data_IF_391109567957
#
_entry.id   IF_391109567957
#
_cell.length_a   1.000
_cell.length_b   1.000
_cell.length_c   1.000
_cell.angle_alpha   90.00
_cell.angle_beta   90.00
_cell.angle_gamma   90.00
#
_symmetry.space_group_name_H-M   'P 1'
#
loop_
_entity.id
_entity.type
_entity.pdbx_description
1 polymer ?
#
# COMPACT_ATOMS: atom_id res chain seq x y z
N UNK A 1 6.11 -16.08 11.31
CA UNK A 1 4.60 -16.01 11.08
C UNK A 1 4.87 -15.11 10.22
N UNK A 2 3.35 -15.00 9.40
CA UNK A 2 3.35 -14.03 8.20
C UNK A 2 2.72 -12.97 9.16
N UNK A 3 3.25 -11.94 8.06
CA UNK A 3 2.70 -10.17 8.48
C UNK A 3 1.36 -10.28 9.05
N UNK A 4 1.41 -8.82 8.96
CA UNK A 4 0.13 -8.25 9.30
C UNK A 4 -0.74 -7.16 8.31
N UNK A 5 -1.90 -6.94 8.59
CA UNK A 5 -2.83 -6.75 6.86
C UNK A 5 -3.58 -5.54 7.84
N UNK A 6 -3.59 -4.56 7.40
CA UNK A 6 -4.79 -3.47 8.11
C UNK A 6 -5.67 -2.97 6.64
N UNK A 7 -6.78 -3.36 6.70
CA UNK A 7 -7.27 -2.14 5.70
C UNK A 7 -8.27 -1.49 6.09
N UNK A 8 -8.79 -0.36 5.99
CA UNK A 8 -9.46 1.03 6.70
C UNK A 8 -10.28 1.34 5.05
N UNK A 9 -11.69 1.54 5.33
CA UNK A 9 -12.50 2.11 4.68
C UNK A 9 -12.57 3.59 3.71
N UNK A 10 -11.53 4.00 3.77
CA UNK A 10 -11.20 5.26 3.33
C UNK A 10 -11.21 6.46 3.94
N UNK A 11 -10.95 7.94 3.58
CA UNK A 11 -10.67 8.79 4.69
C UNK A 11 -8.94 8.34 5.06
N UNK A 12 -8.40 8.03 4.47
CA UNK A 12 -7.29 7.65 4.94
C UNK A 12 -6.39 9.27 5.44
N UNK A 13 -5.05 9.18 5.94
CA UNK A 13 -4.39 10.42 6.58
C UNK A 13 -5.35 11.21 7.10
N UNK A 14 -6.21 10.78 8.14
CA UNK A 14 -7.12 10.82 9.09
C UNK A 14 -6.85 10.67 10.55
N UNK A 15 -6.87 11.67 11.59
CA UNK A 15 -6.29 11.28 12.57
C UNK A 15 -7.40 10.14 13.41
N UNK A 16 -8.46 10.16 12.63
CA UNK A 16 -9.34 8.80 13.54
C UNK A 16 -8.93 7.62 12.91
N UNK A 17 -8.25 6.94 12.54
CA UNK A 17 -7.06 6.07 12.05
C UNK A 17 -5.56 6.06 12.80
N UNK A 18 -5.08 7.05 13.62
CA UNK A 18 -4.00 6.99 14.12
C UNK A 18 -3.81 6.36 15.24
N UNK A 19 -4.58 6.01 15.95
CA UNK A 19 -4.24 3.97 16.99
C UNK A 19 -4.13 3.34 16.07
N UNK A 20 -4.85 2.90 15.10
CA UNK A 20 -4.91 1.62 14.32
C UNK A 20 -3.70 1.94 13.63
N UNK A 21 -3.42 2.47 12.66
CA UNK A 21 -2.33 3.07 11.98
C UNK A 21 -1.11 2.61 12.66
N UNK A 22 -0.23 3.55 13.94
CA UNK A 22 0.59 3.21 14.54
C UNK A 22 0.34 1.56 15.39
N UNK A 23 -0.46 1.43 15.86
CA UNK A 23 -0.79 -0.01 16.38
C UNK A 23 0.04 -1.18 15.26
N UNK A 24 -0.80 -1.12 13.87
CA UNK A 24 -0.23 -2.07 13.16
C UNK A 24 1.60 -1.71 12.85
N UNK A 25 1.43 -0.18 12.76
CA UNK A 25 3.22 -0.30 12.70
C UNK A 25 4.14 -0.79 13.24
N UNK A 26 3.49 -0.72 14.41
CA UNK A 26 4.39 -1.28 15.61
C UNK A 26 4.91 -2.93 15.59
N UNK A 27 4.18 -3.59 14.34
CA UNK A 27 4.21 -5.20 14.00
C UNK A 27 5.03 -5.29 13.15
N UNK A 28 6.07 -3.98 12.45
CA UNK A 28 6.89 -4.01 11.65
C UNK A 28 8.33 -4.48 12.19
N UNK A 29 8.72 -5.76 11.37
CA UNK A 29 9.91 -6.03 11.79
C UNK A 29 11.01 -5.51 12.68
N UNK A 30 11.69 -4.45 11.60
CA UNK A 30 12.64 -3.22 12.08
C UNK A 30 11.34 -2.01 12.01
N UNK A 31 11.55 -1.82 13.33
CA UNK A 31 10.83 -0.37 13.97
C UNK A 31 11.54 0.68 13.18
N UNK A 32 12.72 0.72 12.92
CA UNK A 32 12.79 1.83 12.24
C UNK A 32 12.63 2.23 10.67
N UNK A 33 12.59 1.11 10.24
CA UNK A 33 12.28 1.08 8.81
C UNK A 33 11.11 1.99 8.17
N UNK A 34 11.06 2.99 7.12
CA UNK A 34 10.38 3.46 6.35
C UNK A 34 9.02 2.86 5.99
N UNK A 35 8.10 3.63 5.99
CA UNK A 35 6.79 2.87 5.66
C UNK A 35 7.04 3.38 4.08
N UNK A 36 7.00 2.42 3.23
CA UNK A 36 6.86 2.49 1.58
C UNK A 36 5.43 3.05 0.86
N UNK A 37 5.30 4.02 0.89
CA UNK A 37 3.89 4.36 0.03
C UNK A 37 3.38 4.46 -1.26
N UNK A 38 2.56 3.49 -1.71
CA UNK A 38 2.29 3.14 -2.93
C UNK A 38 0.79 4.28 -3.55
N UNK A 39 0.85 4.80 -4.32
CA UNK A 39 0.20 5.92 -5.27
C UNK A 39 -0.38 5.60 -6.45
N UNK A 40 -1.17 5.06 -6.76
CA UNK A 40 -1.16 4.54 -8.14
C UNK A 40 -2.31 5.44 -9.24
N UNK A 41 -1.91 6.51 -9.01
CA UNK A 41 -2.92 7.67 -9.54
C UNK A 41 -1.79 8.06 -10.88
N UNK A 42 -2.39 9.27 -11.73
CA UNK A 42 -2.01 9.37 -12.94
C UNK A 42 -0.95 11.20 -12.14
N UNK A 43 -0.22 11.97 -12.83
CA UNK A 43 0.40 13.28 -12.40
C UNK A 43 -0.68 13.61 -12.75
N UNK A 44 -0.41 15.20 -11.84
CA UNK A 44 -0.08 15.34 -10.10
C UNK A 44 -0.54 14.47 -9.34
N UNK A 45 -1.66 14.13 -9.06
CA UNK A 45 -2.35 13.58 -8.08
C UNK A 45 -1.52 13.01 -7.27
N UNK A 46 -0.64 11.96 -7.83
CA UNK A 46 0.01 10.77 -7.05
C UNK A 46 1.13 11.49 -6.25
N UNK A 47 1.80 12.54 -6.46
CA UNK A 47 2.69 13.02 -5.78
C UNK A 47 1.73 14.24 -4.37
N UNK A 48 0.16 14.42 -5.15
CA UNK A 48 0.03 15.37 -3.93
C UNK A 48 -0.94 14.27 -3.06
N UNK A 49 -1.50 13.02 -3.47
CA UNK A 49 -1.50 12.00 -2.37
C UNK A 49 -0.06 11.58 -1.77
N UNK A 50 0.84 11.62 -1.79
CA UNK A 50 2.04 11.52 -1.17
C UNK A 50 2.18 12.53 -0.29
N UNK A 51 2.62 13.57 -0.76
CA UNK A 51 2.51 14.47 0.78
C UNK A 51 1.54 14.63 1.36
N UNK A 52 0.03 14.34 1.26
CA UNK A 52 -0.63 14.20 2.23
C UNK A 52 0.09 12.88 3.42
N UNK A 53 0.36 11.63 3.17
CA UNK A 53 0.77 10.57 3.52
C UNK A 53 1.99 10.76 4.15
N UNK A 54 2.73 11.29 3.79
CA UNK A 54 4.31 11.89 4.52
C UNK A 54 3.98 12.71 5.63
N UNK A 55 3.28 13.95 5.38
CA UNK A 55 3.19 14.73 6.49
C UNK A 55 2.04 13.87 8.00
N UNK A 56 0.97 13.24 7.13
CA UNK A 56 0.36 12.78 8.11
C UNK A 56 0.89 12.06 9.07
N UNK A 57 2.10 11.04 8.11
CA UNK A 57 2.88 9.91 8.80
C UNK A 57 4.20 10.06 10.01
N UNK A 58 4.54 11.58 9.15
CA UNK A 58 5.69 12.61 10.11
C UNK A 58 5.12 13.16 11.28
N UNK A 59 3.49 13.29 11.49
CA UNK A 59 3.37 13.71 12.78
C UNK A 59 2.70 12.52 13.60
N UNK A 60 2.94 11.41 12.88
CA UNK A 60 3.15 9.80 13.83
C UNK A 60 4.72 9.55 14.53
N UNK A 61 5.05 10.32 13.95
CA UNK A 61 6.87 9.79 14.03
C UNK A 61 7.66 8.39 12.86
N UNK A 62 6.81 8.68 11.97
CA UNK A 62 6.70 7.68 10.80
C UNK A 62 7.89 8.20 9.58
N UNK A 63 8.36 7.43 9.70
CA UNK A 63 9.28 8.05 8.36
C UNK A 63 8.84 7.64 7.19
N UNK A 64 8.49 8.13 6.24
CA UNK A 64 7.79 7.29 4.55
C UNK A 64 8.63 7.83 3.22
N UNK A 65 8.65 6.59 2.58
CA UNK A 65 9.01 6.82 1.21
C UNK A 65 8.35 6.61 0.07
N UNK A 66 8.42 7.21 -0.97
CA UNK A 66 7.09 6.89 -1.93
C UNK A 66 7.54 5.97 -2.83
N UNK A 67 6.62 5.10 -3.15
CA UNK A 67 6.99 3.69 -4.04
C UNK A 67 7.20 4.57 -5.74
N UNK A 68 8.40 3.83 -6.60
CA UNK A 68 8.46 4.35 -7.59
C UNK A 68 7.48 3.48 -8.38
N UNK A 69 6.32 2.41 -8.13
CA UNK A 69 5.41 2.03 -8.42
C UNK A 69 4.13 2.92 -8.84
N UNK A 70 4.05 3.04 -9.91
CA UNK A 70 2.98 4.22 -10.31
C UNK A 70 1.65 3.46 -11.11
N UNK A 71 2.25 3.09 -11.88
CA UNK A 71 1.62 2.07 -13.05
C UNK A 71 2.04 0.45 -13.25
N UNK A 72 1.68 -0.25 -14.47
CA UNK A 72 2.34 -1.53 -14.27
C UNK A 72 3.11 -1.54 -15.32
N UNK A 73 3.59 -0.18 -15.88
CA UNK A 73 4.93 -0.02 -16.36
C UNK A 73 6.27 -0.04 -15.37
N UNK A 74 5.88 0.21 -14.25
CA UNK A 74 6.58 0.31 -13.38
C UNK A 74 7.60 -0.58 -12.54
N UNK A 75 6.50 -2.13 -13.12
CA UNK A 75 7.49 -3.31 -12.36
C UNK A 75 8.95 -4.25 -13.19
N UNK A 76 9.58 -2.88 -12.78
CA UNK A 76 11.32 -3.32 -12.92
C UNK A 76 11.60 -4.10 -11.92
N UNK A 77 13.20 -5.03 -12.26
CA UNK A 77 13.07 -5.67 -11.42
C UNK A 77 13.69 -5.41 -9.83
N UNK A 78 14.19 -3.98 -10.25
CA UNK A 78 14.75 -3.03 -8.90
C UNK A 78 13.56 -3.13 -7.49
N UNK A 79 12.19 -2.29 -8.49
CA UNK A 79 11.06 -1.47 -8.20
C UNK A 79 10.70 -3.14 -6.94
N UNK A 80 10.69 -4.19 -8.11
CA UNK A 80 9.44 -5.09 -7.27
C UNK A 80 10.49 -5.99 -6.21
N UNK A 81 12.28 -6.02 -6.21
CA UNK A 81 12.51 -5.85 -5.32
C UNK A 81 12.70 -5.09 -3.97
N UNK A 82 12.27 -3.83 -4.16
CA UNK A 82 12.01 -2.52 -3.31
C UNK A 82 10.72 -3.36 -2.36
N UNK A 83 9.74 -3.81 -3.01
CA UNK A 83 8.61 -4.12 -2.51
C UNK A 83 8.71 -5.33 -1.36
N UNK A 84 9.49 -6.53 -2.16
CA UNK A 84 9.70 -7.44 -1.33
C UNK A 84 10.56 -7.60 -0.40
N UNK A 85 11.08 -6.70 -0.24
CA UNK A 85 12.07 -6.36 0.95
C UNK A 85 11.92 -5.11 2.13
N UNK A 86 10.12 -4.60 1.92
CA UNK A 86 9.36 -3.68 2.72
C UNK A 86 9.41 -4.12 4.11
N UNK A 87 9.74 -3.49 5.36
CA UNK A 87 8.92 -3.57 6.09
C UNK A 87 7.58 -3.55 6.46
N UNK A 88 6.85 -2.35 6.12
CA UNK A 88 5.73 -1.91 5.78
C UNK A 88 5.28 -1.08 4.62
N UNK A 89 4.03 -1.69 4.18
CA UNK A 89 3.90 -1.37 2.83
C UNK A 89 2.47 -0.28 2.94
N UNK A 90 1.99 0.46 2.56
CA UNK A 90 0.84 1.55 2.50
C UNK A 90 0.39 1.67 1.31
N UNK A 91 -1.09 0.87 1.18
CA UNK A 91 -2.07 1.40 -0.98
C UNK A 91 -2.28 2.25 -0.29
N UNK A 92 -2.43 3.96 -0.95
CA UNK A 92 -3.23 4.46 -0.31
C UNK A 92 -4.40 4.30 -1.57
N UNK A 93 -5.46 4.80 -1.60
CA UNK A 93 -6.93 4.76 -2.26
C UNK A 93 -6.64 5.23 -3.33
N UNK A 94 -7.56 5.27 -4.86
CA UNK A 94 -7.08 5.74 -5.93
C UNK A 94 -7.83 4.94 -6.80
N UNK A 95 -7.66 4.80 -8.08
CA UNK A 95 -8.51 4.26 -8.99
C UNK A 95 -7.90 2.62 -8.74
N UNK A 96 -9.66 1.85 -8.51
CA UNK A 96 -9.29 0.51 -8.61
C UNK A 96 -8.44 -0.34 -9.84
N UNK A 97 -9.11 0.02 -10.84
CA UNK A 97 -8.37 -0.62 -11.99
C UNK A 97 -7.11 -0.36 -12.33
N UNK A 98 -6.39 0.81 -11.70
CA UNK A 98 -4.96 0.75 -12.00
C UNK A 98 -4.34 0.03 -10.88
N UNK A 99 -5.17 -0.26 -9.56
CA UNK A 99 -4.13 -0.82 -8.44
C UNK A 99 -4.43 -2.68 -9.09
N UNK A 100 -5.73 -2.73 -9.37
CA UNK A 100 -5.39 -4.70 -10.01
C UNK A 100 -4.84 -4.35 -11.01
N UNK A 101 -4.24 -3.67 -12.22
CA UNK A 101 -3.09 -3.71 -13.15
C UNK A 101 -1.93 -3.66 -12.49
N UNK A 102 -1.54 -3.25 -12.00
CA UNK A 102 -0.26 -3.16 -11.13
C UNK A 102 0.13 -4.64 -10.13
N UNK A 103 -1.24 -4.99 -9.43
CA UNK A 103 -0.87 -5.74 -8.10
C UNK A 103 -1.50 -6.86 -8.26
N UNK A 104 -2.36 -7.02 -9.34
CA UNK A 104 -3.07 -8.51 -9.56
C UNK A 104 -2.88 -9.46 -10.73
N UNK A 105 -2.22 -10.35 -10.57
CA UNK A 105 -1.45 -11.59 -11.08
C UNK A 105 -0.25 -11.28 -11.67
N UNK A 106 0.37 -10.05 -11.22
CA UNK A 106 1.64 -9.66 -11.75
C UNK A 106 3.16 -10.25 -10.38
N UNK A 107 4.06 -9.65 -10.89
CA UNK A 107 5.05 -10.16 -10.03
C UNK A 107 4.93 -8.72 -8.64
N UNK A 108 4.58 -7.89 -8.56
CA UNK A 108 4.17 -6.95 -7.57
C UNK A 108 3.19 -7.77 -6.97
N UNK A 109 2.46 -8.43 -7.00
CA UNK A 109 1.67 -9.58 -6.17
C UNK A 109 2.59 -10.58 -5.34
N UNK A 110 3.24 -11.13 -5.98
CA UNK A 110 4.38 -12.10 -5.48
C UNK A 110 4.96 -10.88 -4.77
N UNK A 111 5.54 -10.23 -4.88
CA UNK A 111 6.76 -9.40 -3.95
C UNK A 111 6.10 -8.71 -2.69
N UNK A 112 4.64 -8.50 -2.74
CA UNK A 112 4.14 -8.30 -1.76
C UNK A 112 3.89 -9.72 -0.23
N UNK A 113 3.66 -10.72 -1.45
CA UNK A 113 3.12 -11.75 -0.36
C UNK A 113 4.61 -12.26 0.20
N UNK A 114 5.67 -12.07 -0.45
CA UNK A 114 7.09 -12.48 0.33
C UNK A 114 7.35 -11.60 1.09
N UNK A 115 6.77 -10.20 1.22
CA UNK A 115 6.86 -9.20 2.39
C UNK A 115 6.31 -9.85 3.70
N UNK A 116 5.24 -10.11 3.38
CA UNK A 116 4.17 -10.78 4.23
C UNK A 116 5.03 -12.29 5.65
N UNK A 117 5.15 -12.81 4.47
CA UNK A 117 5.85 -13.79 4.40
C UNK A 117 7.24 -13.87 5.22
N UNK A 118 7.73 -12.27 4.92
CA UNK A 118 9.09 -11.84 6.09
C UNK A 118 8.51 -11.08 6.99
N UNK A 119 6.90 -10.99 7.69
CA UNK A 119 6.89 -10.46 8.81
C UNK A 119 5.97 -9.10 8.17
N UNK A 120 6.08 -8.24 7.00
CA UNK A 120 6.18 -7.05 6.89
C UNK A 120 4.56 -6.98 7.13
N UNK A 121 4.12 -5.63 7.51
CA UNK A 121 2.82 -4.90 7.78
C UNK A 121 2.80 -4.60 6.10
N UNK A 122 1.00 -4.91 5.86
CA UNK A 122 0.36 -4.09 4.56
C UNK A 122 -0.25 -3.48 4.98
N UNK A 123 -0.85 -2.18 4.68
CA UNK A 123 -2.01 -1.34 5.21
C UNK A 123 -2.51 -0.96 3.71
N UNK A 124 -3.56 -0.53 3.89
CA UNK A 124 -4.76 -0.15 2.50
C UNK A 124 -5.81 0.91 2.60
N UNK A 125 -5.98 1.27 2.43
CA UNK A 125 -7.13 2.22 2.54
C UNK A 125 -8.49 1.98 1.24
N UNK A 126 -9.48 2.06 0.95
CA UNK A 126 -10.19 2.12 0.37
C UNK A 126 -10.30 1.28 -1.07
N UNK A 127 -9.64 1.62 -2.12
CA UNK A 127 -9.56 1.23 -3.34
C UNK A 127 -8.11 -0.27 -2.63
N UNK A 128 -6.90 0.62 -1.92
CA UNK A 128 -6.19 -0.10 -1.12
C UNK A 128 -6.71 -1.15 -0.68
N UNK A 129 -7.51 -0.79 0.15
CA UNK A 129 -8.03 -2.38 0.54
C UNK A 129 -8.67 -3.46 0.50
N UNK A 130 -8.87 -2.73 -0.76
CA UNK A 130 -9.60 -3.74 -1.74
C UNK A 130 -8.91 -5.01 -2.64
N UNK A 131 -7.55 -4.84 -2.83
CA UNK A 131 -6.09 -5.26 -3.00
C UNK A 131 -6.31 -7.17 -1.66
N UNK A 132 -6.60 -6.92 -0.87
CA UNK A 132 -6.91 -7.84 0.23
C UNK A 132 -7.70 -8.82 -0.11
N UNK A 133 -9.03 -8.39 -1.06
CA UNK A 133 -10.25 -9.56 -1.29
C UNK A 133 -9.64 -10.20 -2.18
N UNK A 134 -10.51 -11.56 -2.45
CA UNK A 134 -10.40 -12.70 -3.33
C UNK A 134 -11.25 -12.25 -4.74
N UNK A 135 -11.43 -10.27 -4.59
CA UNK A 135 -12.54 -10.06 -5.99
C UNK A 135 -12.57 -8.66 -5.31
N UNK A 136 -12.26 -7.44 -6.98
CA UNK A 136 -12.59 -6.40 -6.74
C UNK A 136 -13.23 -5.92 -7.51
N UNK A 137 -14.22 -4.89 -6.70
CA UNK A 137 -15.27 -4.32 -7.21
C UNK A 137 -14.83 -2.74 -7.84
N UNK A 138 -15.62 -3.27 -9.43
CA UNK A 138 -14.98 -1.67 -10.35
C UNK A 138 -16.29 -0.93 -10.50
N UNK A 139 -15.86 0.14 -10.92
CA UNK A 139 -17.21 1.30 -10.93
C UNK A 139 -18.04 0.75 -11.87
N UNK A 140 -19.54 0.63 -11.58
CA UNK A 140 -20.75 -0.01 -12.38
C UNK A 140 -21.01 -1.38 -11.80
N UNK A 141 -20.27 -1.98 -10.60
CA UNK A 141 -20.59 -2.86 -10.45
C UNK A 141 -19.61 -4.75 -11.25
N UNK A 142 -19.05 -4.40 -11.75
CA UNK A 142 -18.09 -4.82 -12.37
C UNK A 142 -17.04 -6.04 -11.26
N UNK A 143 -16.53 -7.07 -11.27
CA UNK A 143 -16.01 -7.53 -10.59
C UNK A 143 -14.66 -8.18 -11.37
N UNK A 144 -13.70 -7.91 -10.64
CA UNK A 144 -12.46 -8.31 -11.13
C UNK A 144 -12.10 -9.62 -10.16
N UNK A 145 -11.92 -10.87 -10.21
CA UNK A 145 -11.26 -11.69 -9.62
C UNK A 145 -9.41 -12.32 -9.42
N UNK A 146 -9.68 -13.10 -8.31
CA UNK A 146 -8.19 -13.56 -8.32
C UNK A 146 -7.81 -15.12 -8.80
#
# INVERSE_FOLDING_TARGET
MPGWILASGGNEFSDIYAKADLAALEKRKNKTSPLLVVVTAPFPTQLQAYQLAEKYFANLGIKTIMSPILSENDLSTENISQLAQADAIYFAGGTPARLTKCFVGTTAETAIRKALENDAVVMGSSAGAMLFGSKVVMPGGNEIGR
#
